data_IF_763699349003
#
_entry.id   IF_763699349003
#
_cell.length_a   1.000
_cell.length_b   1.000
_cell.length_c   1.000
_cell.angle_alpha   90.00
_cell.angle_beta   90.00
_cell.angle_gamma   90.00
#
_symmetry.space_group_name_H-M   'P 1'
#
loop_
_entity.id
_entity.type
_entity.pdbx_description
1 polymer ?
#
# COMPACT_ATOMS: atom_id res chain seq x y z
N UNK A 1 -7.61 2.90 -12.32
CA UNK A 1 -7.92 2.44 -11.65
C UNK A 1 -7.33 2.97 -10.41
N UNK A 2 -7.92 2.84 -9.26
CA UNK A 2 -7.64 3.23 -7.94
C UNK A 2 -6.06 2.87 -7.94
N UNK A 3 -5.42 4.00 -6.96
CA UNK A 3 -3.94 3.84 -6.07
C UNK A 3 -4.05 3.52 -5.07
N UNK A 4 -3.16 2.32 -4.59
CA UNK A 4 -3.37 1.83 -2.96
C UNK A 4 -1.84 2.60 -2.49
N UNK A 5 -1.42 3.20 -1.10
CA UNK A 5 -0.40 3.42 -0.64
C UNK A 5 -0.54 2.18 0.37
N UNK A 6 0.75 1.27 -0.02
CA UNK A 6 1.51 -0.05 0.52
C UNK A 6 2.88 -0.52 -0.13
N UNK A 7 3.13 -1.66 -0.51
CA UNK A 7 4.11 -2.37 -1.07
C UNK A 7 3.66 -3.17 -2.13
N UNK A 8 3.76 -2.95 -2.91
CA UNK A 8 3.72 -4.02 -4.31
C UNK A 8 4.37 -5.00 -4.04
N UNK A 9 3.43 -6.64 -4.32
CA UNK A 9 4.20 -7.58 -3.93
C UNK A 9 3.69 -8.49 -5.23
N UNK A 10 4.43 -8.94 -5.83
CA UNK A 10 3.91 -10.14 -7.04
C UNK A 10 4.40 -11.33 -6.77
N UNK A 11 3.30 -12.15 -7.03
CA UNK A 11 3.21 -13.61 -7.01
C UNK A 11 3.06 -14.49 -7.94
N UNK A 12 3.80 -15.22 -8.32
CA UNK A 12 3.35 -16.26 -9.82
C UNK A 12 4.13 -17.43 -9.53
N UNK A 13 3.72 -18.34 -9.98
CA UNK A 13 4.41 -20.04 -10.55
C UNK A 13 5.78 -20.32 -10.46
N UNK A 14 6.81 -20.95 -9.92
CA UNK A 14 8.27 -21.10 -10.82
C UNK A 14 8.77 -22.17 -10.18
N UNK A 15 9.11 -23.07 -11.22
CA UNK A 15 9.81 -24.58 -10.25
C UNK A 15 8.75 -24.96 -9.07
N UNK A 16 7.63 -25.38 -9.62
CA UNK A 16 6.91 -26.08 -8.77
C UNK A 16 6.51 -25.94 -7.76
N UNK A 17 6.53 -23.71 -7.47
CA UNK A 17 6.39 -23.38 -6.21
C UNK A 17 6.07 -21.71 -6.55
N UNK A 18 5.07 -21.40 -5.42
CA UNK A 18 4.43 -19.82 -5.57
C UNK A 18 5.41 -19.15 -5.25
N UNK A 19 5.88 -18.19 -5.78
CA UNK A 19 7.30 -17.38 -5.63
C UNK A 19 6.92 -16.11 -5.61
N UNK A 20 7.15 -15.48 -4.35
CA UNK A 20 6.62 -13.89 -3.79
C UNK A 20 7.80 -13.08 -4.33
N UNK A 21 7.59 -11.82 -4.91
CA UNK A 21 8.64 -10.87 -5.11
C UNK A 21 8.41 -9.36 -5.10
N UNK A 22 9.26 -8.32 -4.02
CA UNK A 22 9.13 -7.01 -4.40
C UNK A 22 9.78 -6.52 -5.59
N UNK A 23 9.41 -5.41 -5.70
CA UNK A 23 10.34 -5.01 -7.00
C UNK A 23 11.56 -4.98 -7.12
N UNK A 24 12.34 -5.24 -6.14
CA UNK A 24 13.53 -5.02 -5.93
C UNK A 24 14.26 -7.02 -5.44
N UNK A 25 13.55 -7.64 -5.23
CA UNK A 25 13.73 -8.77 -4.14
C UNK A 25 12.90 -10.05 -4.43
N UNK A 26 13.81 -10.81 -5.42
CA UNK A 26 12.73 -12.25 -5.48
C UNK A 26 12.88 -12.80 -4.14
N UNK A 27 11.57 -13.70 -3.57
CA UNK A 27 11.45 -14.23 -2.70
C UNK A 27 10.63 -13.73 -1.55
N UNK A 28 10.63 -11.79 -1.68
CA UNK A 28 10.15 -11.01 -0.89
C UNK A 28 10.95 -11.00 0.80
N UNK A 29 12.19 -11.49 1.02
CA UNK A 29 12.83 -11.87 2.45
C UNK A 29 13.58 -10.79 2.65
N UNK A 30 13.31 -9.93 2.28
CA UNK A 30 13.86 -8.11 2.04
C UNK A 30 12.46 -7.65 3.04
N UNK A 31 13.76 -6.04 3.84
CA UNK A 31 12.80 -5.93 4.92
C UNK A 31 12.92 -4.39 4.71
N UNK A 32 11.67 -3.61 5.00
CA UNK A 32 11.07 -2.17 4.82
C UNK A 32 12.84 -1.05 5.00
N UNK A 33 13.30 -1.48 6.16
CA UNK A 33 14.03 -0.89 7.18
C UNK A 33 14.85 -1.59 8.25
N UNK A 34 15.81 -1.16 8.64
CA UNK A 34 16.93 -2.03 9.49
C UNK A 34 16.17 -2.27 10.85
N UNK A 35 15.38 -1.59 11.15
CA UNK A 35 14.44 -1.98 12.27
C UNK A 35 12.95 -2.68 12.28
N UNK A 36 12.99 -3.23 10.85
CA UNK A 36 11.19 -4.05 10.41
C UNK A 36 12.04 -4.97 11.28
N UNK A 37 10.75 -5.59 11.78
CA UNK A 37 10.74 -6.97 12.64
C UNK A 37 10.53 -8.23 11.65
N UNK A 38 9.61 -7.88 10.56
CA UNK A 38 9.56 -8.87 9.44
C UNK A 38 9.57 -8.76 8.24
N UNK A 39 9.97 -9.36 7.83
CA UNK A 39 10.03 -9.07 6.43
C UNK A 39 9.11 -8.89 5.37
N UNK A 40 8.91 -9.00 3.99
CA UNK A 40 7.83 -8.61 3.29
C UNK A 40 7.14 -9.88 2.68
N UNK A 41 8.05 -10.96 2.96
CA UNK A 41 7.23 -12.13 2.78
C UNK A 41 6.27 -12.86 4.12
N UNK A 42 6.82 -12.32 4.65
CA UNK A 42 6.15 -12.72 6.20
C UNK A 42 4.06 -11.93 5.92
N UNK A 43 4.85 -10.51 6.31
CA UNK A 43 3.68 -9.24 6.21
C UNK A 43 2.45 -10.41 5.61
N UNK A 44 3.11 -10.33 4.12
CA UNK A 44 2.10 -10.84 3.04
C UNK A 44 1.54 -12.04 3.41
N UNK A 45 2.13 -13.01 3.79
CA UNK A 45 1.51 -14.39 3.99
C UNK A 45 0.78 -14.49 5.61
N UNK A 46 0.76 -13.11 6.04
CA UNK A 46 -0.15 -12.87 7.89
C UNK A 46 -1.18 -12.18 6.93
N UNK A 47 -1.48 -12.20 5.57
CA UNK A 47 -2.69 -11.29 5.06
C UNK A 47 -3.25 -12.30 4.34
N UNK A 48 -2.31 -13.22 3.29
CA UNK A 48 -2.51 -13.94 2.39
C UNK A 48 -1.71 -15.53 2.45
N UNK A 49 -2.96 -16.59 2.72
CA UNK A 49 -1.88 -17.65 2.43
C UNK A 49 -2.70 -19.32 1.57
N UNK A 50 -3.90 -18.38 0.82
CA UNK A 50 -4.73 -19.46 0.05
C UNK A 50 -4.00 -19.47 -1.45
N UNK A 51 -3.53 -19.93 -1.84
CA UNK A 51 -2.15 -20.23 -3.02
C UNK A 51 -3.21 -20.92 -3.63
N UNK A 52 -3.79 -21.84 -3.59
CA UNK A 52 -4.34 -22.86 -4.37
C UNK A 52 -5.87 -22.39 -4.61
N UNK A 53 -6.35 -20.94 -4.81
CA UNK A 53 -6.97 -19.83 -5.29
C UNK A 53 -6.47 -19.63 -6.57
N UNK A 54 -5.01 -18.93 -6.55
CA UNK A 54 -4.56 -18.64 -7.74
C UNK A 54 -4.22 -19.70 -9.19
N UNK A 55 -4.22 -19.30 -10.09
CA UNK A 55 -4.05 -19.91 -11.45
C UNK A 55 -2.28 -20.18 -11.68
N UNK A 56 -2.05 -21.06 -11.94
CA UNK A 56 -0.27 -21.17 -11.84
C UNK A 56 0.08 -20.77 -13.27
N UNK A 57 -1.10 -20.16 -14.19
CA UNK A 57 -0.46 -20.11 -15.30
C UNK A 57 -0.54 -18.54 -15.63
N UNK A 58 -1.21 -17.80 -14.32
CA UNK A 58 -0.90 -16.62 -14.30
C UNK A 58 0.07 -16.04 -13.47
N UNK A 59 0.20 -14.26 -13.45
CA UNK A 59 1.13 -14.06 -11.97
C UNK A 59 -0.23 -12.77 -12.04
N UNK A 60 0.18 -12.21 -10.75
CA UNK A 60 -0.53 -11.33 -9.77
C UNK A 60 0.52 -10.07 -8.98
N UNK A 61 -0.38 -9.38 -8.75
CA UNK A 61 0.47 -7.87 -8.82
C UNK A 61 -0.46 -7.59 -7.50
N UNK A 62 -0.20 -7.57 -6.20
CA UNK A 62 -0.80 -6.96 -4.74
C UNK A 62 -0.26 -6.29 -4.36
N UNK A 63 -1.35 -5.16 -3.88
CA UNK A 63 -0.58 -4.08 -2.88
C UNK A 63 -0.85 -4.56 -1.58
N UNK A 64 0.07 -4.81 -0.58
CA UNK A 64 0.63 -5.75 0.76
C UNK A 64 -0.20 -4.44 1.76
N UNK A 65 -0.87 -3.93 2.53
CA UNK A 65 -1.13 -2.66 3.14
C UNK A 65 -1.09 -3.46 4.77
N UNK A 66 -0.12 -3.08 5.96
CA UNK A 66 0.54 -3.86 6.75
C UNK A 66 0.66 -2.90 8.12
N UNK A 67 0.08 -2.97 9.13
CA UNK A 67 0.08 -1.81 10.53
C UNK A 67 1.71 -2.04 10.43
N UNK A 68 2.42 -3.34 10.28
CA UNK A 68 4.19 -3.01 10.61
C UNK A 68 5.29 -2.73 9.39
N UNK A 69 4.34 -2.22 8.27
CA UNK A 69 4.79 -1.53 7.25
C UNK A 69 3.88 -0.15 6.31
N UNK A 70 3.15 0.45 7.55
CA UNK A 70 2.09 1.50 6.88
C UNK A 70 3.41 2.77 6.76
N UNK A 71 3.21 3.36 5.37
CA UNK A 71 4.07 4.33 4.79
C UNK A 71 3.40 5.84 5.19
N UNK A 72 2.43 5.96 4.41
CA UNK A 72 2.12 7.05 4.57
C UNK A 72 0.52 7.16 4.79
N UNK A 73 -0.49 6.35 4.72
CA UNK A 73 -1.61 6.23 4.87
C UNK A 73 -1.95 5.31 6.19
N UNK A 74 -2.18 5.67 7.53
CA UNK A 74 -2.56 4.57 8.43
C UNK A 74 -3.02 3.26 8.32
N UNK A 75 -3.03 2.11 8.23
CA UNK A 75 -3.30 0.84 7.79
C UNK A 75 -4.01 0.42 9.15
N UNK A 76 -5.23 0.11 9.49
CA UNK A 76 -6.23 0.14 10.28
C UNK A 76 -6.83 -1.62 10.37
N UNK A 77 -6.59 -2.38 8.89
CA UNK A 77 -6.43 -3.66 8.96
C UNK A 77 -5.37 -4.47 8.01
N UNK A 78 -4.78 -5.57 8.50
CA UNK A 78 -4.08 -6.02 7.50
C UNK A 78 -4.35 -6.66 6.70
N UNK A 79 -4.23 -6.48 4.95
CA UNK A 79 -4.90 -7.51 3.69
C UNK A 79 -4.29 -6.91 2.63
N UNK A 80 -4.28 -7.32 1.62
CA UNK A 80 -3.47 -7.75 0.32
C UNK A 80 -4.84 -7.44 -0.88
N UNK A 81 -4.44 -6.37 -1.73
CA UNK A 81 -5.45 -6.08 -2.23
C UNK A 81 -4.86 -6.34 -4.22
N UNK A 82 -5.63 -6.87 -4.63
CA UNK A 82 -5.13 -7.60 -6.20
C UNK A 82 -5.41 -6.40 -7.36
N UNK A 83 -3.77 -5.89 -8.08
CA UNK A 83 -4.32 -4.49 -8.74
C UNK A 83 -4.16 -5.08 -10.30
N UNK A 84 -3.73 -5.69 -10.48
CA UNK A 84 -2.91 -6.34 -11.76
C UNK A 84 -2.85 -7.63 -11.67
N UNK A 85 -3.06 -8.55 -12.67
CA UNK A 85 -3.16 -10.60 -13.29
C UNK A 85 -2.98 -10.33 -14.82
N UNK A 86 -1.96 -10.97 -14.78
CA UNK A 86 -1.19 -11.42 -16.26
C UNK A 86 -1.54 -13.02 -17.10
N UNK A 87 -2.21 -13.37 -17.24
CA UNK A 87 -1.86 -14.82 -17.80
C UNK A 87 -0.75 -14.90 -18.85
N UNK A 88 -0.26 -16.34 -19.09
CA UNK A 88 0.75 -16.26 -19.64
C UNK A 88 0.38 -18.14 -20.74
N UNK A 89 -0.56 -18.06 -20.54
CA UNK A 89 -1.45 -19.57 -21.46
C UNK A 89 -1.05 -19.91 -22.98
N UNK A 90 -0.43 -18.32 -23.61
CA UNK A 90 0.05 -17.92 -24.81
C UNK A 90 1.55 -18.09 -25.10
N UNK A 91 2.28 -18.45 -23.71
CA UNK A 91 3.33 -17.65 -23.44
C UNK A 91 4.25 -16.30 -23.67
N UNK A 92 3.01 -15.67 -23.63
CA UNK A 92 3.27 -14.26 -23.45
C UNK A 92 2.15 -13.32 -22.14
N UNK A 93 2.68 -12.24 -21.54
CA UNK A 93 1.97 -11.63 -20.67
C UNK A 93 0.67 -10.79 -21.33
N UNK A 94 -0.82 -11.64 -20.82
CA UNK A 94 -1.66 -11.05 -21.77
C UNK A 94 -2.48 -10.48 -20.32
N UNK A 95 -2.96 -9.27 -20.28
CA UNK A 95 -3.78 -8.52 -18.99
C UNK A 95 -4.68 -9.22 -18.96
N UNK A 96 -5.53 -9.23 -17.44
CA UNK A 96 -6.76 -10.22 -17.36
C UNK A 96 -7.27 -8.64 -16.58
N UNK A 97 -8.58 -8.25 -18.16
CA UNK A 97 -9.01 -7.39 -17.51
C UNK A 97 -9.90 -7.18 -16.70
N UNK A 98 -10.92 -8.56 -16.28
CA UNK A 98 -11.90 -8.88 -15.23
C UNK A 98 -11.50 -9.63 -14.36
N UNK A 99 -10.63 -9.16 -12.88
CA UNK A 99 -10.29 -9.34 -12.21
C UNK A 99 -11.57 -10.40 -11.28
N UNK A 100 -10.83 -11.41 -10.81
CA UNK A 100 -11.66 -12.64 -9.93
C UNK A 100 -12.23 -12.19 -8.42
N UNK A 101 -13.04 -11.97 -8.26
CA UNK A 101 -13.46 -11.84 -6.77
C UNK A 101 -12.85 -12.93 -6.34
N UNK A 102 -12.37 -12.26 -4.99
CA UNK A 102 -11.85 -13.57 -3.43
C UNK A 102 -12.45 -13.49 -2.60
N UNK A 103 -12.62 -14.40 -1.48
CA UNK A 103 -12.76 -14.33 -0.37
C UNK A 103 -11.55 -13.70 0.53
N UNK A 104 -10.66 -13.95 0.00
CA UNK A 104 -9.34 -14.00 0.42
C UNK A 104 -8.20 -12.55 0.74
N UNK A 105 -8.92 -11.80 -0.72
CA UNK A 105 -7.63 -10.53 -0.78
C UNK A 105 -9.22 -9.36 -1.66
N UNK A 106 -8.94 -8.32 -1.56
CA UNK A 106 -9.61 -6.98 -2.19
C UNK A 106 -9.18 -6.62 -3.58
N UNK A 107 -9.74 -6.14 -4.64
CA UNK A 107 -9.63 -6.01 -6.07
C UNK A 107 -9.86 -4.77 -6.07
N UNK A 108 -8.94 -4.29 -6.89
CA UNK A 108 -8.66 -3.03 -6.97
C UNK A 108 -9.99 -2.02 -8.12
N UNK A 109 -10.46 -1.43 -7.42
CA UNK A 109 -11.75 -0.48 -8.23
C UNK A 109 -11.43 -0.01 -9.86
N UNK A 110 -11.78 -0.16 -10.50
CA UNK A 110 -11.74 0.13 -12.02
C UNK A 110 -12.47 1.00 -12.53
N UNK A 111 -12.42 1.99 -13.16
CA UNK A 111 -13.94 2.81 -13.72
C UNK A 111 -13.17 3.40 -15.34
N UNK A 112 -14.70 2.92 -16.00
CA UNK A 112 -14.77 3.27 -17.35
C UNK A 112 -14.09 4.65 -18.29
N UNK A 113 -14.57 5.27 -17.06
CA UNK A 113 -14.29 6.62 -17.62
C UNK A 113 -13.92 7.85 -16.67
N UNK A 114 -13.49 8.87 -16.99
CA UNK A 114 -13.36 10.02 -15.64
C UNK A 114 -14.87 11.02 -15.01
N UNK A 115 -16.18 10.56 -15.43
CA UNK A 115 -17.19 11.44 -15.04
C UNK A 115 -17.48 10.07 -14.17
N UNK A 116 -18.00 8.99 -14.03
CA UNK A 116 -17.82 7.93 -13.42
C UNK A 116 -17.10 8.04 -12.04
N UNK A 117 -15.38 8.15 -12.06
CA UNK A 117 -14.59 8.24 -11.31
C UNK A 117 -15.16 9.91 -10.72
N UNK A 118 -15.83 10.41 -11.50
CA UNK A 118 -16.13 12.17 -10.46
C UNK A 118 -17.27 12.01 -9.39
N UNK A 119 -18.25 10.87 -9.88
CA UNK A 119 -19.40 10.62 -9.17
C UNK A 119 -18.98 9.95 -7.82
N UNK A 120 -17.95 8.94 -7.61
CA UNK A 120 -17.46 8.14 -6.64
C UNK A 120 -16.68 9.08 -6.23
N UNK A 121 -15.72 9.79 -6.22
CA UNK A 121 -14.98 10.79 -5.87
C UNK A 121 -15.20 11.15 -4.17
N UNK A 122 -16.73 11.61 -4.63
CA UNK A 122 -17.47 12.00 -2.91
C UNK A 122 -17.11 10.79 -1.79
N UNK A 123 -17.52 9.57 -2.12
CA UNK A 123 -17.27 8.98 -1.20
C UNK A 123 -15.79 7.67 -1.27
N UNK A 124 -14.99 8.77 -1.74
CA UNK A 124 -13.90 8.02 -1.37
C UNK A 124 -12.90 8.35 -0.11
N UNK A 125 -12.48 7.38 0.19
CA UNK A 125 -11.70 7.57 1.55
C UNK A 125 -10.39 8.55 2.08
N UNK A 126 -10.88 9.08 3.10
CA UNK A 126 -9.63 10.60 3.08
C UNK A 126 -7.90 10.27 2.75
N UNK A 127 -7.78 8.76 2.74
CA UNK A 127 -6.66 8.20 2.89
C UNK A 127 -6.15 7.69 1.56
N UNK A 128 -6.83 7.36 0.42
CA UNK A 128 -7.38 6.92 -1.06
C UNK A 128 -5.85 8.06 -1.46
N UNK A 129 -4.83 7.55 -2.17
CA UNK A 129 -3.70 7.94 -2.68
C UNK A 129 -4.00 8.50 -4.10
N UNK A 130 -5.06 7.92 -4.99
CA UNK A 130 -5.49 8.43 -6.04
C UNK A 130 -5.64 7.25 -7.16
N UNK A 131 -5.67 7.90 -8.31
CA UNK A 131 -5.91 7.13 -9.71
C UNK A 131 -4.75 7.01 -10.48
N UNK A 132 -4.43 5.81 -11.02
CA UNK A 132 -4.25 5.49 -12.86
C UNK A 132 -4.82 5.70 -13.75
N UNK A 133 -4.69 6.57 -14.62
CA UNK A 133 -5.49 7.15 -15.83
C UNK A 133 -5.19 6.61 -17.24
N UNK A 134 -5.82 6.07 -17.86
CA UNK A 134 -4.97 5.41 -19.43
C UNK A 134 -5.89 5.80 -20.23
N UNK A 135 -5.11 6.79 -21.17
CA UNK A 135 -5.81 7.72 -22.07
C UNK A 135 -4.80 7.11 -23.66
N UNK A 136 -4.77 7.01 -24.67
CA UNK A 136 -4.05 6.53 -25.70
C UNK A 136 -2.60 6.05 -25.29
N UNK A 137 -3.03 5.29 -24.66
CA UNK A 137 -1.64 4.34 -24.45
C UNK A 137 -0.71 4.84 -23.67
N UNK A 138 -0.65 5.63 -23.20
CA UNK A 138 -0.08 7.02 -22.02
C UNK A 138 -0.95 6.64 -20.59
N UNK A 139 -0.22 6.37 -19.34
CA UNK A 139 -0.55 6.47 -17.93
C UNK A 139 -0.32 8.07 -17.68
N UNK A 140 -1.22 8.14 -16.97
CA UNK A 140 -1.25 9.67 -16.00
C UNK A 140 -1.84 9.15 -14.62
N UNK A 141 -1.03 9.87 -13.70
CA UNK A 141 -1.54 9.55 -12.28
C UNK A 141 -2.18 10.98 -12.17
N UNK A 142 -3.05 10.99 -11.12
CA UNK A 142 -3.83 11.58 -10.35
C UNK A 142 -3.59 11.65 -8.39
N UNK A 143 -2.92 12.55 -7.91
CA UNK A 143 -3.10 11.82 -6.43
C UNK A 143 -3.60 12.69 -6.17
N UNK A 144 -4.73 12.64 -5.07
CA UNK A 144 -5.55 13.45 -3.86
C UNK A 144 -5.13 14.39 -3.54
N UNK A 145 -5.97 15.54 -2.92
CA UNK A 145 -4.71 16.62 -2.29
C UNK A 145 -4.97 16.00 -0.69
N UNK A 146 -5.83 15.39 -0.05
CA UNK A 146 -5.95 14.94 1.14
C UNK A 146 -4.94 13.93 1.35
N UNK A 147 -4.53 13.40 0.21
CA UNK A 147 -3.44 12.56 0.56
C UNK A 147 -1.96 12.93 0.32
N UNK A 148 -1.89 13.95 -0.66
CA UNK A 148 -0.76 15.15 -0.43
C UNK A 148 -0.26 15.90 0.28
N UNK A 149 -1.87 16.37 1.32
CA UNK A 149 -1.52 16.92 2.61
C UNK A 149 -0.89 15.69 3.45
N UNK A 150 -1.81 14.80 3.82
CA UNK A 150 -0.95 13.77 4.67
C UNK A 150 0.52 13.25 4.16
N UNK A 151 1.33 13.60 3.06
CA UNK A 151 2.28 13.11 2.91
C UNK A 151 3.39 14.18 2.90
N UNK A 152 2.87 15.31 2.96
CA UNK A 152 3.34 16.52 3.25
C UNK A 152 3.56 16.76 4.74
N UNK A 153 2.88 16.29 5.56
CA UNK A 153 2.85 16.28 7.08
C UNK A 153 3.31 15.40 7.92
N UNK A 154 3.85 14.55 6.93
CA UNK A 154 4.45 13.14 7.67
C UNK A 154 6.14 13.19 7.42
N UNK A 155 7.02 13.53 7.88
CA UNK A 155 8.52 13.58 7.62
C UNK A 155 8.72 12.40 7.34
N UNK A 156 9.63 12.26 6.15
CA UNK A 156 10.21 10.90 5.68
C UNK A 156 11.27 10.30 6.09
N UNK A 157 10.99 9.64 7.76
CA UNK A 157 11.42 8.91 8.70
C UNK A 157 10.88 8.00 9.34
N UNK A 158 11.48 6.86 9.75
CA UNK A 158 10.53 6.03 10.95
C UNK A 158 11.16 6.31 12.04
N UNK A 159 12.10 6.85 12.54
CA UNK A 159 12.32 7.07 13.77
C UNK A 159 11.40 7.99 14.01
N UNK A 160 10.90 7.62 15.34
CA UNK A 160 9.19 8.25 16.08
C UNK A 160 9.88 9.59 16.87
N UNK A 161 11.36 9.32 17.37
CA UNK A 161 11.67 10.77 18.07
C UNK A 161 11.96 12.12 16.81
N UNK A 162 12.60 11.71 16.03
CA UNK A 162 13.29 12.20 14.87
C UNK A 162 11.70 13.06 14.40
N UNK A 163 10.70 12.23 14.17
CA UNK A 163 9.48 13.21 13.86
C UNK A 163 9.00 13.78 14.62
N UNK A 164 8.51 12.94 15.78
CA UNK A 164 8.05 14.02 17.28
C UNK A 164 8.95 15.69 17.34
N UNK A 165 10.70 15.74 17.59
CA UNK A 165 11.00 16.78 17.24
C UNK A 165 11.21 17.67 15.85
N UNK A 166 10.82 17.29 14.68
CA UNK A 166 10.71 17.76 13.61
C UNK A 166 9.51 18.34 13.59
N UNK A 167 8.44 18.07 14.11
CA UNK A 167 7.06 18.31 14.26
C UNK A 167 6.77 19.03 14.92
N UNK A 168 7.29 18.94 16.27
CA UNK A 168 7.54 20.54 17.02
C UNK A 168 8.07 21.47 16.83
N UNK A 169 9.12 21.50 16.20
CA UNK A 169 9.57 22.74 15.86
C UNK A 169 8.85 23.08 14.37
N UNK A 170 8.21 22.87 13.97
CA UNK A 170 7.26 23.43 12.87
C UNK A 170 5.87 23.05 13.29
N UNK A 171 5.53 23.01 14.80
CA UNK A 171 4.28 23.37 15.52
C UNK A 171 2.93 22.51 14.94
N UNK A 172 3.15 21.33 14.24
CA UNK A 172 2.55 20.47 13.27
C UNK A 172 1.96 18.98 14.39
N UNK A 173 3.08 19.27 15.54
CA UNK A 173 2.47 17.72 16.45
C UNK A 173 1.14 17.62 16.27
N UNK A 174 -0.17 18.85 16.69
CA UNK A 174 -1.39 18.46 16.75
C UNK A 174 -2.12 18.31 15.54
N UNK A 175 -1.71 18.52 14.38
CA UNK A 175 -2.13 18.40 12.86
C UNK A 175 -2.09 16.45 12.73
N UNK A 176 -0.30 16.50 13.43
CA UNK A 176 0.06 14.64 12.87
C UNK A 176 -0.87 14.19 14.03
N UNK A 177 -1.16 14.33 15.04
CA UNK A 177 -1.89 13.38 15.28
C UNK A 177 -3.46 13.10 15.50
N UNK A 178 -3.83 13.90 14.72
CA UNK A 178 -5.10 13.26 14.15
C UNK A 178 -5.27 12.77 12.87
N UNK A 179 -4.56 12.44 12.73
CA UNK A 179 -4.12 11.46 11.50
C UNK A 179 -3.44 9.76 11.88
N UNK A 180 -2.27 10.21 12.68
CA UNK A 180 -1.32 9.17 13.38
C UNK A 180 -1.38 9.14 14.79
N UNK A 181 -3.17 8.81 15.25
CA UNK A 181 -3.68 8.51 16.85
C UNK A 181 -2.83 7.71 17.26
N UNK A 182 -2.32 6.99 17.10
CA UNK A 182 -1.34 5.73 17.96
C UNK A 182 -0.32 6.19 18.11
N UNK A 183 0.34 7.33 17.54
CA UNK A 183 1.65 7.97 17.49
C UNK A 183 1.33 9.01 19.20
N UNK A 184 0.31 9.16 20.28
CA UNK A 184 0.55 10.06 20.81
C UNK A 184 0.68 9.55 22.11
N UNK A 185 0.40 8.59 22.93
CA UNK A 185 1.21 7.89 23.73
C UNK A 185 2.66 8.17 23.62
N UNK A 186 3.69 8.10 22.50
CA UNK A 186 4.78 7.74 22.95
C UNK A 186 5.35 9.48 22.34
N UNK A 187 4.70 10.05 21.94
CA UNK A 187 4.63 11.61 21.47
C UNK A 187 4.77 12.26 23.07
N UNK A 188 3.97 12.00 24.29
CA UNK A 188 3.79 11.91 25.39
C UNK A 188 4.84 11.83 25.93
N UNK A 189 5.56 10.86 25.89
CA UNK A 189 6.50 10.38 26.51
C UNK A 189 7.59 11.54 26.08
N UNK A 190 8.31 11.45 24.33
CA UNK A 190 9.20 12.45 24.62
C UNK A 190 9.00 13.87 25.07
N UNK A 191 8.12 14.41 25.29
CA UNK A 191 7.14 16.18 25.55
C UNK A 191 7.51 15.68 26.99
N UNK A 192 7.12 14.91 28.23
CA UNK A 192 7.62 14.85 28.80
C UNK A 192 9.31 14.87 29.70
N UNK A 193 10.09 13.79 28.47
CA UNK A 193 11.43 13.66 28.75
C UNK A 193 12.43 14.62 28.31
N UNK A 194 11.37 15.34 27.47
CA UNK A 194 12.07 16.83 27.36
C UNK A 194 11.87 17.90 27.97
N UNK A 195 11.22 18.25 29.08
CA UNK A 195 10.29 19.61 29.33
C UNK A 195 9.94 19.93 28.04
N UNK A 196 9.35 19.43 27.15
CA UNK A 196 8.80 20.51 26.13
C UNK A 196 7.86 21.32 26.01
#
# INVERSE_FOLDING_TARGET
>A
SRMYDGTMINVFYHNDEWTLSTRSFIGAKNYWNKNSKKSFKKMFNECFNQYDELDSTHSYSFVLQHKDNSNITPVNENKVILVEEYSYENGYPEKVDNLRTSRTYEISNTYENYHELKMVEKDIHKYDKGYNIFKDGKRFVHITEDYKYIFNLKPNQNNKMFIFLTLYKQRNVEEYLKVYKDDKEIFEVYKNKYEI
#
